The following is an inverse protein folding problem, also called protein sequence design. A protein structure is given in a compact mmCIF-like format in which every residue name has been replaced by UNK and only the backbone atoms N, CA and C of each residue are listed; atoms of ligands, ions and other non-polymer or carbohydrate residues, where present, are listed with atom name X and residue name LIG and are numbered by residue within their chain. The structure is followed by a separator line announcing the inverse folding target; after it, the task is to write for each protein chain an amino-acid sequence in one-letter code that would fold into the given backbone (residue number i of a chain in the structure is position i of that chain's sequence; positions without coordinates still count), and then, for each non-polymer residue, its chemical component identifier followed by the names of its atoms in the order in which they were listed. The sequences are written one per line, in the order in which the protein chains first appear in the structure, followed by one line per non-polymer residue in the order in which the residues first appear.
data_IF_344237810547
#
_entry.id   IF_344237810547
#
_cell.length_a   1.000
_cell.length_b   1.000
_cell.length_c   1.000
_cell.angle_alpha   90.00
_cell.angle_beta   90.00
_cell.angle_gamma   90.00
#
_symmetry.space_group_name_H-M   'P 1'
#
loop_
_entity.id
_entity.type
_entity.pdbx_description
1 polymer ?
#
# COMPACT_ATOMS: atom_id res chain seq x y z
N UNK A 1 11.07 19.93 -10.30
CA UNK A 1 11.92 19.57 -10.87
C UNK A 1 13.71 20.10 -10.85
N UNK A 2 13.26 21.65 -10.56
CA UNK A 2 14.00 22.97 -11.11
C UNK A 2 14.53 23.64 -10.27
N UNK A 3 14.79 22.59 -9.17
CA UNK A 3 16.12 23.74 -8.02
C UNK A 3 16.99 23.98 -8.70
N UNK A 4 18.06 22.77 -9.29
CA UNK A 4 19.15 22.96 -9.39
C UNK A 4 19.30 23.79 -11.43
N UNK A 5 18.13 23.99 -12.21
CA UNK A 5 18.02 24.87 -13.56
C UNK A 5 18.23 26.38 -12.50
N UNK A 6 16.98 26.52 -11.92
CA UNK A 6 16.86 27.77 -10.97
C UNK A 6 17.92 28.43 -10.23
N UNK A 7 18.81 27.40 -9.65
CA UNK A 7 20.04 27.67 -9.02
C UNK A 7 21.27 28.00 -10.19
N UNK A 8 21.33 27.09 -11.01
CA UNK A 8 22.41 27.67 -12.31
C UNK A 8 22.09 28.91 -13.39
N UNK A 9 21.00 29.38 -13.19
CA UNK A 9 20.29 30.42 -14.08
C UNK A 9 21.09 31.52 -13.10
N UNK A 10 20.57 31.58 -11.83
CA UNK A 10 20.66 32.63 -10.76
C UNK A 10 22.02 32.81 -10.79
N UNK A 11 23.27 31.57 -10.46
CA UNK A 11 24.59 31.92 -10.59
C UNK A 11 25.16 32.58 -12.21
N UNK A 12 24.67 32.13 -13.34
CA UNK A 12 24.87 32.62 -14.66
C UNK A 12 24.20 34.23 -14.75
N UNK A 13 23.44 34.65 -14.32
CA UNK A 13 22.71 35.65 -14.48
C UNK A 13 23.03 36.68 -13.62
N UNK A 14 23.55 36.28 -11.72
CA UNK A 14 23.58 37.40 -10.98
C UNK A 14 22.80 37.64 -10.39
N UNK A 15 21.37 37.15 -10.52
CA UNK A 15 20.45 37.56 -9.93
C UNK A 15 19.34 36.54 -9.93
N UNK A 16 18.47 36.78 -8.62
CA UNK A 16 17.51 36.12 -8.41
C UNK A 16 16.51 35.64 -9.80
N UNK A 17 16.24 34.11 -9.19
CA UNK A 17 15.52 33.67 -10.53
C UNK A 17 14.34 32.98 -9.65
N UNK A 18 13.27 33.22 -10.27
CA UNK A 18 11.61 33.19 -9.69
C UNK A 18 11.44 31.75 -10.74
N UNK A 19 11.40 30.64 -10.63
CA UNK A 19 10.50 29.55 -11.28
C UNK A 19 9.36 29.56 -11.63
N UNK A 20 8.78 29.86 -12.53
CA UNK A 20 7.01 29.59 -12.94
C UNK A 20 6.70 28.59 -13.89
N UNK A 21 5.79 27.39 -13.57
CA UNK A 21 5.16 26.48 -14.07
C UNK A 21 3.73 27.06 -14.66
N UNK A 22 3.30 26.41 -15.84
CA UNK A 22 1.76 26.49 -16.23
C UNK A 22 1.20 24.91 -15.21
N UNK A 23 0.05 25.13 -15.83
CA UNK A 23 -0.48 23.65 -15.32
C UNK A 23 -0.06 21.92 -16.08
N UNK A 24 0.38 22.24 -17.28
CA UNK A 24 0.74 21.24 -18.40
C UNK A 24 2.10 21.03 -17.90
N UNK A 25 3.06 21.98 -17.85
CA UNK A 25 4.40 21.76 -17.28
C UNK A 25 4.39 21.24 -16.00
N UNK A 26 3.53 21.26 -14.98
CA UNK A 26 3.11 20.41 -13.50
C UNK A 26 3.12 19.03 -14.18
N UNK A 27 2.26 18.81 -14.94
CA UNK A 27 2.16 17.41 -14.79
C UNK A 27 3.17 16.86 -15.80
N UNK A 28 4.12 17.79 -16.77
CA UNK A 28 4.73 17.15 -17.06
C UNK A 28 6.32 16.51 -16.35
N UNK A 29 6.74 17.72 -15.55
CA UNK A 29 7.67 17.96 -14.42
C UNK A 29 7.27 16.95 -13.15
N UNK A 30 5.68 16.70 -12.98
CA UNK A 30 5.43 16.39 -11.70
C UNK A 30 6.54 14.94 -11.73
N UNK A 31 5.65 14.18 -10.19
CA UNK A 31 6.40 12.83 -10.36
C UNK A 31 4.96 12.25 -10.06
N UNK A 32 4.61 11.50 -11.08
CA UNK A 32 3.30 10.81 -10.32
C UNK A 32 3.36 9.52 -10.22
N UNK A 33 2.70 8.86 -9.47
CA UNK A 33 2.71 7.50 -8.79
C UNK A 33 2.78 6.74 -9.71
N UNK A 34 3.81 6.02 -9.36
CA UNK A 34 4.48 4.21 -10.01
C UNK A 34 3.06 3.61 -10.40
N UNK A 35 2.70 3.56 -11.85
CA UNK A 35 1.78 2.43 -12.26
C UNK A 35 1.98 1.55 -11.96
N UNK A 36 1.33 0.35 -11.61
CA UNK A 36 1.87 -1.11 -11.45
C UNK A 36 0.29 -2.24 -12.12
N UNK A 37 0.99 -3.55 -12.14
CA UNK A 37 0.79 -4.64 -12.08
C UNK A 37 1.32 -5.71 -11.34
N UNK A 38 -0.06 -6.16 -10.68
CA UNK A 38 0.07 -6.60 -9.44
C UNK A 38 -0.23 -7.71 -9.70
N UNK A 39 0.58 -9.29 -8.80
CA UNK A 39 0.09 -10.30 -8.69
C UNK A 39 0.10 -10.89 -7.92
N UNK A 40 -1.08 -11.01 -7.08
CA UNK A 40 -0.90 -12.17 -5.49
C UNK A 40 -1.89 -13.47 -5.50
N UNK A 41 -1.03 -14.17 -5.13
CA UNK A 41 -1.00 -15.78 -4.80
C UNK A 41 -1.01 -16.61 -3.16
N UNK A 42 -2.23 -16.73 -3.28
CA UNK A 42 -2.49 -16.90 -1.69
C UNK A 42 -2.72 -18.69 -1.39
N UNK A 43 -1.98 -19.40 -0.51
CA UNK A 43 -1.90 -20.73 0.00
C UNK A 43 -2.92 -20.48 1.29
N UNK A 44 -4.10 -20.93 1.53
CA UNK A 44 -5.34 -20.92 2.43
C UNK A 44 -5.70 -22.30 3.06
N UNK A 45 -5.52 -22.59 4.11
CA UNK A 45 -6.38 -23.65 4.53
C UNK A 45 -7.85 -23.87 4.49
N UNK A 46 -8.72 -25.22 5.05
CA UNK A 46 -9.86 -25.51 4.61
C UNK A 46 -10.56 -24.55 6.08
N UNK A 47 -10.03 -24.31 6.86
CA UNK A 47 -10.43 -23.20 8.25
C UNK A 47 -10.48 -21.80 7.54
N UNK A 48 -9.57 -21.40 6.95
CA UNK A 48 -9.17 -20.22 5.96
C UNK A 48 -8.30 -19.23 6.94
N UNK A 49 -7.07 -20.03 7.62
CA UNK A 49 -6.08 -19.69 7.76
C UNK A 49 -5.08 -19.49 6.49
N UNK A 50 -4.32 -18.21 6.46
CA UNK A 50 -3.45 -17.95 5.41
C UNK A 50 -2.34 -18.63 5.62
N UNK A 51 -1.94 -19.51 5.01
CA UNK A 51 -0.10 -20.48 5.46
C UNK A 51 0.93 -19.73 4.19
N UNK A 52 0.34 -19.68 3.06
CA UNK A 52 1.59 -18.91 2.13
C UNK A 52 0.54 -17.42 1.23
N UNK A 53 1.74 -16.54 0.59
CA UNK A 53 0.96 -15.73 0.22
C UNK A 53 2.45 -15.07 -0.21
N UNK A 54 2.24 -14.76 -1.90
CA UNK A 54 2.91 -14.19 -3.05
C UNK A 54 2.43 -13.23 -3.58
N UNK A 55 3.10 -12.37 -3.40
CA UNK A 55 2.99 -10.89 -3.85
C UNK A 55 4.10 -10.50 -5.16
N UNK A 56 3.58 -10.24 -6.45
CA UNK A 56 4.07 -10.18 -7.32
C UNK A 56 4.14 -8.28 -7.83
N UNK A 57 5.11 -7.93 -7.85
CA UNK A 57 4.91 -6.24 -8.17
C UNK A 57 5.77 -6.29 -9.21
N UNK A 58 5.19 -5.86 -10.37
CA UNK A 58 5.86 -5.14 -11.36
C UNK A 58 5.59 -2.98 -11.94
N UNK A 59 6.00 -2.54 -10.85
CA UNK A 59 6.04 -1.01 -11.29
C UNK A 59 6.75 -0.33 -12.30
N UNK A 60 5.79 0.56 -13.44
CA UNK A 60 6.43 1.59 -14.30
C UNK A 60 6.61 2.74 -13.82
N UNK A 61 8.13 3.25 -13.63
CA UNK A 61 8.81 4.07 -13.04
C UNK A 61 9.23 5.36 -13.98
N UNK A 62 8.94 5.42 -15.26
CA UNK A 62 9.20 6.55 -16.31
C UNK A 62 10.67 5.95 -16.61
N UNK A 63 11.18 7.25 -16.99
CA UNK A 63 12.53 7.33 -17.71
C UNK A 63 13.63 7.39 -16.90
N UNK A 64 13.44 7.93 -15.97
CA UNK A 64 15.32 8.16 -14.99
C UNK A 64 15.01 7.52 -13.13
N UNK A 65 16.04 7.06 -12.89
CA UNK A 65 16.04 6.91 -11.23
C UNK A 65 15.46 7.70 -10.78
N UNK A 66 15.28 8.50 -10.61
CA UNK A 66 14.24 9.76 -9.79
C UNK A 66 14.21 9.67 -8.11
N UNK A 67 13.25 9.58 -7.96
CA UNK A 67 12.91 9.28 -6.67
C UNK A 67 12.99 7.39 -6.34
N UNK A 68 14.10 6.81 -6.88
CA UNK A 68 14.16 5.33 -6.60
C UNK A 68 15.41 5.46 -5.34
N UNK A 69 15.56 5.79 -4.53
CA UNK A 69 16.91 5.93 -3.81
C UNK A 69 17.59 4.43 -3.05
N UNK A 70 15.83 3.72 -2.59
CA UNK A 70 16.21 2.72 -1.84
C UNK A 70 16.10 1.35 -2.85
N UNK A 71 15.52 1.30 -3.96
CA UNK A 71 15.58 0.22 -4.46
C UNK A 71 13.82 -0.63 -4.68
N UNK A 72 12.94 -0.42 -3.86
CA UNK A 72 12.11 -0.82 -3.43
C UNK A 72 10.85 0.42 -2.82
N UNK A 73 9.73 0.11 -2.90
CA UNK A 73 9.07 0.87 -2.61
C UNK A 73 8.29 0.50 -0.58
N UNK A 74 8.52 1.52 -0.32
CA UNK A 74 8.21 0.95 1.60
C UNK A 74 6.63 -0.02 1.44
N UNK A 75 5.47 1.30 0.49
CA UNK A 75 4.23 0.89 1.28
C UNK A 75 3.94 -0.88 0.28
N UNK A 76 4.44 -1.26 -1.02
CA UNK A 76 4.51 -2.12 -1.14
C UNK A 76 5.46 -3.54 -0.63
N UNK A 77 6.74 -3.32 -0.06
CA UNK A 77 7.29 -4.15 0.68
C UNK A 77 6.26 -4.70 2.13
N UNK A 78 5.25 -3.53 2.67
CA UNK A 78 4.68 -4.44 3.88
C UNK A 78 2.74 -4.70 2.88
N UNK A 79 2.91 -4.85 1.71
CA UNK A 79 1.30 -5.01 1.26
C UNK A 79 0.89 -6.25 1.58
N UNK A 80 1.45 -7.27 2.17
CA UNK A 80 1.08 -8.64 2.90
C UNK A 80 0.21 -8.28 4.24
N UNK A 81 -0.14 -6.71 4.57
CA UNK A 81 -0.88 -6.07 5.63
C UNK A 81 -1.01 -7.31 6.92
N UNK A 82 -1.23 -6.30 7.66
CA UNK A 82 -1.64 -7.04 9.24
C UNK A 82 -2.04 -8.42 9.35
N UNK A 83 -1.81 -9.29 8.43
CA UNK A 83 -2.27 -10.65 8.50
C UNK A 83 -0.87 -12.08 9.06
N UNK A 84 -1.83 -12.74 9.84
CA UNK A 84 -0.53 -13.84 9.87
C UNK A 84 -0.45 -14.95 9.01
N UNK A 85 0.97 -14.96 8.67
CA UNK A 85 1.32 -15.40 7.19
C UNK A 85 2.61 -16.21 7.98
N UNK A 86 2.48 -17.89 7.32
CA UNK A 86 3.99 -18.51 7.89
C UNK A 86 4.50 -18.35 6.92
N UNK A 87 4.43 -18.21 5.48
CA UNK A 87 5.15 -18.16 4.64
C UNK A 87 5.10 -16.93 3.53
N UNK A 88 5.95 -16.03 3.42
CA UNK A 88 5.70 -14.89 2.20
C UNK A 88 6.90 -14.36 1.54
N UNK A 89 6.21 -14.05 0.31
CA UNK A 89 6.96 -13.83 -0.99
C UNK A 89 6.47 -12.46 -1.46
N UNK A 90 7.30 -11.57 -1.33
CA UNK A 90 7.24 -10.36 -1.61
C UNK A 90 8.05 -9.57 -2.68
N UNK A 91 7.74 -9.49 -4.33
CA UNK A 91 8.65 -9.08 -4.80
C UNK A 91 8.33 -7.82 -5.66
N UNK A 92 9.37 -7.30 -5.47
CA UNK A 92 9.35 -5.72 -6.37
C UNK A 92 10.42 -5.58 -7.71
N UNK A 93 9.71 -5.73 -8.80
CA UNK A 93 10.32 -4.97 -9.97
C UNK A 93 10.15 -4.00 -10.43
N UNK A 94 11.14 -2.99 -10.21
CA UNK A 94 11.09 -1.58 -10.70
C UNK A 94 11.69 -1.22 -11.91
N UNK A 95 10.81 -0.96 -13.05
CA UNK A 95 11.02 -1.65 -14.72
C UNK A 95 11.28 0.49 -15.49
N UNK A 96 12.04 0.60 -15.74
CA UNK A 96 12.55 1.89 -16.83
C UNK A 96 11.39 1.69 -17.95
N UNK A 97 10.84 2.93 -18.25
CA UNK A 97 10.09 3.21 -19.69
C UNK A 97 9.98 4.27 -19.60
N UNK A 98 9.33 4.85 -21.33
CA UNK A 98 9.75 6.35 -21.97
C UNK A 98 8.55 7.06 -21.37
N UNK A 99 8.09 6.69 -19.86
CA UNK A 99 7.39 7.77 -19.39
C UNK A 99 8.02 9.05 -18.75
N UNK A 100 7.03 9.61 -18.34
CA UNK A 100 7.21 10.59 -17.14
C UNK A 100 7.89 10.30 -15.77
N UNK A 101 9.46 10.69 -15.40
CA UNK A 101 9.49 9.88 -14.06
C UNK A 101 8.58 9.70 -13.08
N UNK A 102 8.42 8.96 -12.62
CA UNK A 102 7.63 8.71 -11.01
C UNK A 102 8.39 9.13 -9.73
N UNK A 103 7.30 9.38 -8.94
CA UNK A 103 8.02 9.28 -7.89
C UNK A 103 6.83 9.42 -6.38
N UNK A 104 7.35 9.64 -5.23
CA UNK A 104 6.79 9.50 -3.98
C UNK A 104 5.45 10.37 -4.39
N UNK A 105 4.43 9.57 -4.03
CA UNK A 105 2.95 10.19 -4.21
C UNK A 105 2.54 9.56 -2.42
N UNK A 106 1.56 10.43 -1.76
CA UNK A 106 1.38 9.87 -0.43
C UNK A 106 1.15 8.60 -0.24
N UNK A 107 1.64 7.98 0.46
CA UNK A 107 2.42 6.27 1.08
C UNK A 107 2.53 5.52 -0.78
N UNK A 108 3.88 5.50 -0.55
CA UNK A 108 4.49 5.60 -1.78
C UNK A 108 4.16 3.51 -1.66
N UNK A 109 3.87 3.24 -3.28
CA UNK A 109 3.14 1.41 -3.29
C UNK A 109 2.00 1.19 -2.33
N UNK A 110 1.65 1.71 -1.07
CA UNK A 110 0.61 1.12 -0.41
C UNK A 110 -0.19 1.10 -0.93
N UNK A 111 -1.05 1.32 -1.52
CA UNK A 111 -2.55 2.14 -2.46
C UNK A 111 -2.50 0.79 -3.18
N UNK A 112 -1.20 0.55 -4.06
CA UNK A 112 -1.15 -0.44 -4.95
C UNK A 112 -1.43 -1.50 -4.28
N UNK A 113 -0.73 -1.94 -3.32
CA UNK A 113 -0.33 -2.98 -2.56
C UNK A 113 -1.74 -3.21 -1.73
N UNK A 114 -2.25 -2.59 -1.04
CA UNK A 114 -3.64 -2.90 -0.16
C UNK A 114 -4.15 -2.89 -1.13
N UNK A 115 -4.46 -2.28 -2.24
CA UNK A 115 -5.95 -2.53 -3.05
C UNK A 115 -5.75 -4.41 -3.55
N UNK A 116 -4.43 -5.08 -4.07
CA UNK A 116 -4.43 -6.00 -4.50
C UNK A 116 -4.77 -7.13 -3.33
N UNK A 117 -4.17 -7.13 -2.35
CA UNK A 117 -3.99 -7.32 -0.95
C UNK A 117 -5.29 -8.20 -0.59
N UNK A 118 -5.90 -6.93 -0.14
CA UNK A 118 -7.31 -6.77 0.39
C UNK A 118 -8.46 -7.21 -0.03
N UNK A 119 -8.68 -6.67 -2.00
CA UNK A 119 -9.22 -7.75 -2.97
C UNK A 119 -8.84 -9.01 -2.54
N UNK A 120 -7.66 -9.20 -2.71
CA UNK A 120 -7.45 -10.94 -2.36
C UNK A 120 -7.82 -11.60 -1.15
N UNK A 121 -8.15 -10.98 -0.45
CA UNK A 121 -8.89 -11.26 0.95
C UNK A 121 -10.14 -11.42 0.75
N UNK A 122 -11.20 -10.56 0.33
CA UNK A 122 -12.28 -11.07 -0.31
C UNK A 122 -12.49 -12.28 -0.98
N UNK A 123 -11.78 -12.20 -2.12
CA UNK A 123 -12.15 -13.36 -2.85
C UNK A 123 -11.80 -14.62 -2.31
N UNK A 124 -10.47 -14.64 -0.90
CA UNK A 124 -10.16 -15.73 -0.67
C UNK A 124 -11.95 -16.02 0.66
N UNK A 125 -12.09 -14.94 1.05
CA UNK A 125 -13.73 -15.09 2.09
C UNK A 125 -14.87 -15.45 1.37
N UNK A 126 -14.98 -15.16 -0.55
CA UNK A 126 -16.10 -15.57 -1.26
C UNK A 126 -15.77 -16.97 -1.82
N UNK A 127 -14.65 -17.29 -1.74
CA UNK A 127 -13.97 -18.96 -1.98
C UNK A 127 -14.59 -20.31 -1.22
N UNK A 128 -14.00 -19.48 0.26
CA UNK A 128 -14.53 -20.14 1.06
C UNK A 128 -16.04 -19.99 1.96
N UNK A 129 -17.04 -19.43 1.05
CA UNK A 129 -17.99 -19.17 1.98
C UNK A 129 -17.83 -18.91 3.32
N UNK A 130 -16.79 -17.62 3.46
CA UNK A 130 -16.74 -17.37 4.36
C UNK A 130 -17.42 -16.03 4.97
N UNK A 131 -17.34 -14.77 5.93
CA UNK A 131 -17.95 -13.81 5.82
C UNK A 131 -16.26 -13.05 6.06
N UNK A 132 -16.36 -12.15 4.98
CA UNK A 132 -15.20 -11.28 4.79
C UNK A 132 -14.67 -10.44 6.03
N UNK A 133 -15.17 -10.32 7.26
CA UNK A 133 -15.10 -9.83 8.29
C UNK A 133 -14.24 -10.64 8.99
N UNK A 134 -15.01 -11.86 9.24
CA UNK A 134 -14.42 -13.11 9.95
C UNK A 134 -13.15 -13.59 9.29
N UNK A 135 -13.22 -13.65 8.20
CA UNK A 135 -12.14 -13.90 7.77
C UNK A 135 -10.88 -12.93 7.83
N UNK A 136 -11.08 -12.04 7.77
CA UNK A 136 -9.99 -11.17 8.19
C UNK A 136 -9.66 -11.11 9.69
N UNK A 137 -10.65 -11.25 10.45
CA UNK A 137 -9.96 -11.22 11.96
C UNK A 137 -9.49 -12.15 12.26
N UNK A 138 -9.63 -13.54 11.61
CA UNK A 138 -9.43 -14.98 11.99
C UNK A 138 -8.11 -14.35 11.84
N UNK A 139 -7.28 -13.71 10.83
CA UNK A 139 -6.11 -13.84 10.05
C UNK A 139 -5.39 -12.68 10.68
N UNK A 140 -6.23 -11.45 11.67
CA UNK A 140 -5.25 -10.27 11.84
C UNK A 140 -4.06 -10.75 12.89
N UNK A 141 -2.59 -9.67 12.82
CA UNK A 141 -1.51 -9.87 13.56
C UNK A 141 -2.30 -9.73 15.18
N UNK A 142 -1.40 -10.39 16.50
CA UNK A 142 -2.07 -9.61 17.84
C UNK A 142 -0.35 -9.49 18.55
N UNK A 143 -0.45 -8.70 19.32
CA UNK A 143 0.75 -8.88 20.33
C UNK A 143 1.44 -9.96 19.97
N UNK A 144 3.25 -9.95 20.20
CA UNK A 144 3.83 -11.26 20.01
C UNK A 144 3.84 -11.82 18.61
N UNK A 145 3.02 -11.72 17.74
CA UNK A 145 3.21 -12.47 16.40
C UNK A 145 4.04 -11.22 15.35
N UNK A 146 4.95 -11.98 14.79
CA UNK A 146 5.48 -11.03 13.58
C UNK A 146 4.76 -10.95 12.22
N UNK A 147 4.68 -9.57 11.75
CA UNK A 147 4.16 -9.11 10.17
C UNK A 147 5.00 -9.80 9.33
N UNK A 148 3.99 -10.03 8.68
CA UNK A 148 4.64 -10.50 6.93
C UNK A 148 6.08 -10.80 7.07
N UNK A 149 6.57 -9.41 6.99
CA UNK A 149 8.47 -9.27 6.65
C UNK A 149 9.14 -9.03 8.00
N UNK A 150 8.64 -9.97 9.34
CA UNK A 150 9.85 -10.97 10.03
C UNK A 150 9.80 -9.63 11.22
N UNK A 151 9.33 -8.67 11.00
CA UNK A 151 9.12 -7.48 11.87
C UNK A 151 8.37 -7.53 13.39
N UNK A 152 8.24 -7.31 14.56
CA UNK A 152 7.47 -7.42 15.74
C UNK A 152 6.99 -5.90 16.20
N UNK A 153 5.90 -5.88 16.16
CA UNK A 153 4.81 -4.95 16.29
C UNK A 153 4.13 -5.27 17.32
N UNK A 154 4.36 -3.86 18.75
CA UNK A 154 3.44 -4.14 20.12
C UNK A 154 2.52 -3.11 19.75
N UNK A 155 1.63 -3.35 20.69
CA UNK A 155 0.66 -2.31 20.63
C UNK A 155 -0.87 -2.62 19.95
N UNK A 156 -0.95 -3.83 18.76
CA UNK A 156 -1.55 -3.98 18.13
C UNK A 156 -3.04 -3.82 18.10
N UNK A 157 -3.78 -2.48 17.86
CA UNK A 157 -5.16 -2.50 17.97
C UNK A 157 -6.34 -3.23 16.69
N UNK A 158 -5.38 -4.19 15.77
CA UNK A 158 -5.95 -3.74 14.71
C UNK A 158 -7.96 -4.78 14.89
N UNK A 159 -7.76 -6.22 16.11
CA UNK A 159 -8.73 -6.87 16.13
C UNK A 159 -10.30 -5.22 16.73
N UNK A 160 -9.72 -4.56 18.06
CA UNK A 160 -10.10 -3.77 18.26
C UNK A 160 -11.12 -2.77 17.21
N UNK A 161 -10.02 -2.23 16.41
CA UNK A 161 -10.59 -1.12 15.60
C UNK A 161 -11.32 -2.25 14.35
N UNK A 162 -11.40 -3.29 14.02
CA UNK A 162 -11.88 -3.93 13.31
C UNK A 162 -13.88 -4.08 13.88
N UNK A 163 -13.76 -4.52 15.12
CA UNK A 163 -14.85 -4.82 15.90
C UNK A 163 -15.75 -3.38 16.26
N UNK A 164 -15.06 -2.50 16.31
CA UNK A 164 -15.64 -1.06 16.52
C UNK A 164 -16.29 -0.72 15.00
N UNK A 165 -15.72 -1.03 14.32
CA UNK A 165 -16.03 -0.64 13.19
C UNK A 165 -17.57 -0.85 12.46
N UNK A 166 -17.40 -2.59 13.09
CA UNK A 166 -18.35 -3.67 12.28
C UNK A 166 -19.59 -2.82 13.45
N UNK A 167 -19.28 -2.61 14.51
CA UNK A 167 -20.53 -2.44 15.15
C UNK A 167 -20.94 -0.91 15.10
N UNK A 168 -20.16 0.27 14.60
CA UNK A 168 -20.93 1.57 14.57
C UNK A 168 -21.39 1.66 12.85
N UNK A 169 -20.42 1.02 12.13
CA UNK A 169 -20.89 1.22 10.46
C UNK A 169 -22.37 0.18 10.44
N UNK A 170 -22.66 -0.48 11.49
CA UNK A 170 -23.81 -1.86 11.33
C UNK A 170 -23.35 -2.55 10.09
N UNK A 171 -22.24 -3.13 9.71
CA UNK A 171 -21.89 -3.74 8.47
C UNK A 171 -22.67 -4.63 8.12
N UNK A 172 -23.41 -5.20 8.97
CA UNK A 172 -24.59 -6.78 8.84
C UNK A 172 -25.88 -6.16 8.82
N UNK A 173 -26.23 -5.22 8.96
CA UNK A 173 -27.34 -4.73 8.98
C UNK A 173 -28.01 -4.94 7.29
N UNK A 174 -28.79 -5.10 6.97
CA UNK A 174 -30.08 -5.44 6.19
C UNK A 174 -29.55 -4.21 5.06
N UNK A 175 -29.24 -4.75 3.51
CA UNK A 175 -28.85 -2.95 2.89
C UNK A 175 -29.76 -2.67 1.93
N UNK A 176 -30.11 -1.91 1.47
CA UNK A 176 -30.94 -1.55 0.21
C UNK A 176 -30.64 -1.82 -0.90
N UNK A 177 -31.83 -2.25 -1.33
CA UNK A 177 -31.62 -2.85 -3.14
C UNK A 177 -30.33 -1.66 -3.76
N UNK A 178 -29.18 -2.95 -4.32
CA UNK A 178 -28.26 -1.67 -5.16
C UNK A 178 -27.05 -1.16 -4.45
N UNK A 179 -27.04 -1.69 -3.07
CA UNK A 179 -25.86 -0.44 -1.98
C UNK A 179 -24.85 -2.03 -1.86
N UNK A 180 -23.55 -1.95 -1.86
CA UNK A 180 -22.84 -2.13 -1.70
C UNK A 180 -22.04 -1.87 -0.33
N UNK A 181 -21.21 -2.57 0.60
CA UNK A 181 -20.46 -2.52 1.87
C UNK A 181 -18.95 -3.23 1.40
N UNK A 182 -17.87 -2.89 1.24
CA UNK A 182 -16.76 -2.84 1.35
C UNK A 182 -16.05 -3.28 2.68
N UNK A 183 -14.75 -3.88 3.42
CA UNK A 183 -14.14 -3.96 4.20
C UNK A 183 -12.53 -3.77 3.94
N UNK A 184 -11.93 -3.11 4.02
CA UNK A 184 -10.35 -3.27 3.79
C UNK A 184 -10.12 -2.71 5.23
N UNK A 185 -8.55 -3.75 5.45
CA UNK A 185 -7.72 -3.04 6.80
C UNK A 185 -6.49 -2.59 6.14
N UNK A 186 -5.80 -2.00 7.07
CA UNK A 186 -4.51 -1.49 6.46
C UNK A 186 -3.54 -1.00 7.56
N UNK A 187 -2.48 -1.36 7.54
CA UNK A 187 -1.35 -1.40 8.07
C UNK A 187 -0.32 -0.35 7.85
N UNK A 188 -0.21 0.85 8.26
CA UNK A 188 0.63 1.66 7.92
C UNK A 188 1.97 1.97 9.28
N UNK A 189 3.20 1.69 8.80
CA UNK A 189 4.40 2.09 9.79
C UNK A 189 4.97 3.70 9.94
N UNK A 190 4.78 3.74 10.73
CA UNK A 190 5.06 5.09 11.21
C UNK A 190 6.86 4.88 11.14
N UNK A 191 7.44 5.66 10.23
CA UNK A 191 9.14 6.05 10.24
C UNK A 191 9.80 6.54 11.11
N UNK A 192 8.90 7.07 11.55
CA UNK A 192 9.65 8.09 13.48
C UNK A 192 8.25 8.11 14.65
N UNK A 193 8.61 7.05 16.02
CA UNK A 193 7.86 6.69 17.06
C UNK A 193 7.14 5.50 17.14
N UNK A 194 7.05 4.85 18.28
CA UNK A 194 6.15 3.38 18.16
C UNK A 194 5.17 3.68 18.51
N UNK A 195 4.40 4.13 17.45
CA UNK A 195 3.39 4.11 17.27
C UNK A 195 2.65 3.46 15.68
N UNK A 196 1.89 2.15 15.73
CA UNK A 196 1.35 2.14 14.68
C UNK A 196 0.00 1.95 14.15
N UNK A 197 -0.65 2.32 13.52
CA UNK A 197 -2.00 3.14 12.96
C UNK A 197 -2.49 1.93 12.17
N UNK A 198 -3.63 1.47 12.77
CA UNK A 198 -4.34 0.60 11.63
C UNK A 198 -5.58 1.19 11.23
N UNK A 199 -5.95 1.49 10.02
CA UNK A 199 -7.13 2.04 9.70
C UNK A 199 -7.70 1.23 8.75
N UNK A 200 -9.46 0.87 9.15
CA UNK A 200 -10.48 0.19 8.51
C UNK A 200 -11.31 1.09 8.05
#
# INVERSE_FOLDING_TARGET
MDVPVAYLLSLKSGRSVKSVMDYDAEFIAGNPRHASVIRVKSGVSKNGRILAHHIDFVFDSGAYGAFKPIGYLFGAHEAAGPYRMENVLIEEKIVYTNKIPCGHMRAPGDPQGVFANESQMDLIAKKLRMDPARCRRMNLIQDGDESPVGRKISHIKARETLNRLLRESKYHSRKPPNVGRGLAIIQWLTLGGECSYFYA
#
